data_IF_026817012758
#
_entry.id   IF_026817012758
#
_cell.length_a   1.000
_cell.length_b   1.000
_cell.length_c   1.000
_cell.angle_alpha   90.00
_cell.angle_beta   90.00
_cell.angle_gamma   90.00
#
_symmetry.space_group_name_H-M   'P 1'
#
loop_
_entity.id
_entity.type
_entity.pdbx_description
1 polymer ?
#
# COMPACT_ATOMS: atom_id res chain seq x y z
N UNK A 1 -19.47 17.24 13.36
CA UNK A 1 -19.77 17.32 11.78
C UNK A 1 -19.53 18.29 11.17
N UNK A 2 -19.86 19.68 11.09
CA UNK A 2 -19.73 20.92 10.84
C UNK A 2 -18.17 21.01 10.14
N UNK A 3 -17.08 21.11 11.19
CA UNK A 3 -16.11 21.14 10.93
C UNK A 3 -14.85 20.74 9.62
N UNK A 4 -15.42 19.30 9.03
CA UNK A 4 -15.04 18.41 8.12
C UNK A 4 -15.63 18.97 6.62
N UNK A 5 -16.58 19.51 6.64
CA UNK A 5 -17.41 20.09 5.63
C UNK A 5 -16.31 21.36 4.67
N UNK A 6 -15.55 21.56 5.64
CA UNK A 6 -15.07 22.74 4.90
C UNK A 6 -13.63 22.43 4.59
N UNK A 7 -13.28 21.45 4.63
CA UNK A 7 -11.96 20.88 4.18
C UNK A 7 -12.09 20.58 3.07
N UNK A 8 -13.30 19.84 2.72
CA UNK A 8 -13.57 18.89 1.23
C UNK A 8 -13.63 19.68 -0.23
N UNK A 9 -14.15 20.71 0.51
CA UNK A 9 -14.40 21.79 -0.77
C UNK A 9 -13.22 22.49 -1.07
N UNK A 10 -12.15 22.83 0.19
CA UNK A 10 -10.66 23.08 -0.39
C UNK A 10 -9.83 22.28 -0.95
N UNK A 11 -10.04 21.50 -1.17
CA UNK A 11 -9.36 20.07 -1.79
C UNK A 11 -9.86 20.14 -3.32
N UNK A 12 -11.20 20.45 -3.63
CA UNK A 12 -11.43 20.33 -4.95
C UNK A 12 -11.06 20.99 -6.04
N UNK A 13 -10.43 22.59 -5.09
CA UNK A 13 -10.15 23.89 -6.21
C UNK A 13 -8.73 23.67 -6.33
N UNK A 14 -8.00 23.30 -5.81
CA UNK A 14 -6.66 23.20 -5.65
C UNK A 14 -5.59 21.88 -6.39
N UNK A 15 -6.20 21.41 -7.84
CA UNK A 15 -5.28 20.26 -8.51
C UNK A 15 -4.41 19.05 -8.12
N UNK A 16 -4.53 18.15 -7.88
CA UNK A 16 -3.94 17.46 -7.71
C UNK A 16 -3.18 17.11 -6.02
N UNK A 17 -4.10 16.67 -5.73
CA UNK A 17 -3.15 16.68 -3.92
C UNK A 17 -3.39 14.89 -4.21
N UNK A 18 -2.10 14.54 -3.59
CA UNK A 18 -2.51 12.84 -2.55
C UNK A 18 -2.87 12.85 -1.86
N UNK A 19 -4.56 11.86 -1.71
CA UNK A 19 -4.96 11.54 -0.50
C UNK A 19 -5.44 10.36 -0.12
N UNK A 20 -6.07 10.43 1.21
CA UNK A 20 -6.68 9.48 1.16
C UNK A 20 -7.24 7.65 0.66
N UNK A 21 -7.94 8.67 -0.29
CA UNK A 21 -8.86 7.78 -1.02
C UNK A 21 -7.82 6.71 -2.26
N UNK A 22 -6.65 7.81 -2.76
CA UNK A 22 -5.70 7.19 -3.99
C UNK A 22 -4.92 6.70 -3.32
N UNK A 23 -4.02 6.34 -1.47
CA UNK A 23 -3.52 6.19 -0.63
C UNK A 23 -4.13 4.29 -0.50
N UNK A 24 -5.53 4.52 -0.15
CA UNK A 24 -5.84 2.85 -0.47
C UNK A 24 -6.58 2.42 -1.50
N UNK A 25 -5.92 3.14 -3.06
CA UNK A 25 -5.83 2.34 -3.70
C UNK A 25 -4.49 1.73 -4.27
N UNK A 26 -3.44 2.38 -3.53
CA UNK A 26 -2.39 2.03 -3.94
C UNK A 26 -1.87 0.73 -2.28
N UNK A 27 -2.71 0.77 -1.40
CA UNK A 27 -2.87 -0.09 -0.72
C UNK A 27 -3.50 -1.48 -1.41
N UNK A 28 -4.57 -1.30 -1.90
CA UNK A 28 -5.35 -2.56 -2.42
C UNK A 28 -4.47 -2.80 -3.78
N UNK A 29 -3.54 -2.10 -4.51
CA UNK A 29 -2.51 -2.91 -5.36
C UNK A 29 -1.46 -4.14 -4.68
N UNK A 30 -0.92 -3.31 -3.46
CA UNK A 30 -0.26 -3.71 -2.62
C UNK A 30 -0.73 -5.10 -2.47
N UNK A 31 -2.00 -4.78 -2.10
CA UNK A 31 -2.45 -6.55 -1.41
C UNK A 31 -3.19 -7.48 -2.33
N UNK A 32 -3.43 -6.90 -3.35
CA UNK A 32 -3.41 -7.73 -4.68
C UNK A 32 -1.91 -8.62 -5.37
N UNK A 33 -1.12 -7.82 -5.31
CA UNK A 33 0.69 -8.23 -5.92
C UNK A 33 0.99 -8.83 -4.60
N UNK A 34 1.07 -8.78 -3.49
CA UNK A 34 0.96 -9.72 -1.90
C UNK A 34 0.34 -11.34 -2.56
N UNK A 35 -0.97 -11.28 -2.56
CA UNK A 35 -2.20 -11.99 -2.70
C UNK A 35 -1.16 -12.91 -4.04
N UNK A 36 -0.90 -12.55 -5.49
CA UNK A 36 -0.44 -12.65 -6.49
C UNK A 36 0.96 -14.03 -5.95
N UNK A 37 1.66 -13.23 -5.71
CA UNK A 37 3.00 -13.46 -4.80
C UNK A 37 2.62 -14.94 -3.82
N UNK A 38 2.16 -15.12 -2.98
CA UNK A 38 1.77 -15.71 -2.16
C UNK A 38 0.91 -17.48 -3.40
N UNK A 39 0.44 -16.91 -4.32
CA UNK A 39 -0.11 -18.29 -4.71
C UNK A 39 0.70 -18.34 -5.86
N UNK A 40 1.63 -18.12 -6.65
CA UNK A 40 2.54 -18.17 -7.51
C UNK A 40 4.10 -18.39 -7.18
N UNK A 41 4.32 -17.92 -6.21
CA UNK A 41 5.77 -18.28 -5.73
C UNK A 41 5.99 -19.80 -5.66
N UNK A 42 7.65 -19.80 -6.49
CA UNK A 42 7.80 -21.15 -6.35
C UNK A 42 9.23 -21.50 -5.66
N UNK A 43 10.16 -22.57 -6.18
CA UNK A 43 11.46 -23.01 -5.90
C UNK A 43 12.13 -22.82 -4.61
N UNK A 44 13.22 -22.79 -4.14
CA UNK A 44 13.43 -23.02 -2.98
C UNK A 44 12.75 -21.70 -2.43
N UNK A 45 13.07 -22.17 -0.74
CA UNK A 45 12.12 -20.94 -0.13
C UNK A 45 10.90 -20.32 -0.34
N UNK A 46 10.44 -21.69 -0.94
CA UNK A 46 8.36 -21.51 -1.12
C UNK A 46 7.95 -21.11 -0.24
N UNK A 47 8.16 -22.31 0.86
CA UNK A 47 7.41 -21.79 2.30
C UNK A 47 7.33 -20.91 2.63
N UNK A 48 8.41 -20.44 3.17
CA UNK A 48 8.89 -19.60 3.63
C UNK A 48 8.50 -17.63 2.63
N UNK A 49 8.49 -17.82 1.95
CA UNK A 49 8.01 -16.42 0.85
C UNK A 49 6.45 -16.49 0.57
N UNK A 50 5.73 -17.90 0.74
CA UNK A 50 4.62 -18.04 0.86
C UNK A 50 3.62 -17.67 1.78
N UNK A 51 4.47 -17.88 3.12
CA UNK A 51 3.90 -16.97 4.50
C UNK A 51 3.85 -15.94 4.52
N UNK A 52 5.26 -15.49 4.34
CA UNK A 52 5.38 -13.93 4.19
C UNK A 52 4.89 -13.19 3.58
N UNK A 53 4.59 -13.42 2.55
CA UNK A 53 3.20 -13.20 1.50
C UNK A 53 1.79 -12.87 2.19
N UNK A 54 1.50 -13.89 3.03
CA UNK A 54 0.08 -14.43 3.69
C UNK A 54 0.56 -12.81 4.65
N UNK A 55 1.67 -12.83 5.91
CA UNK A 55 1.57 -11.95 6.66
C UNK A 55 1.31 -9.84 5.93
N UNK A 56 2.33 -10.28 4.79
CA UNK A 56 2.19 -8.99 4.06
C UNK A 56 0.64 -8.07 3.51
N UNK A 57 -0.11 -9.25 2.82
CA UNK A 57 -1.31 -8.90 2.13
C UNK A 57 -2.59 -8.66 3.22
N UNK A 58 -2.38 -9.63 4.63
CA UNK A 58 -3.32 -9.36 5.32
C UNK A 58 -3.09 -8.59 6.29
N UNK A 59 -1.77 -7.67 7.00
CA UNK A 59 -1.85 -6.32 7.03
C UNK A 59 -2.06 -5.46 5.87
N UNK A 60 -2.27 -5.41 4.93
CA UNK A 60 -1.95 -4.63 3.64
C UNK A 60 -4.19 -4.68 3.65
N UNK A 61 -4.98 -5.39 4.02
CA UNK A 61 -5.89 -5.85 3.88
C UNK A 61 -6.65 -5.09 5.17
N UNK A 62 -5.79 -4.87 6.42
CA UNK A 62 -6.52 -4.35 7.67
C UNK A 62 -5.80 -2.46 7.51
N UNK A 63 -4.77 -2.30 6.59
CA UNK A 63 -4.71 -0.54 6.50
C UNK A 63 -5.52 -0.22 5.10
N UNK A 64 -5.46 -1.32 4.37
CA UNK A 64 -6.94 -0.64 3.31
C UNK A 64 -8.18 -0.36 3.76
N UNK A 65 -8.46 -1.45 5.31
CA UNK A 65 -9.83 -0.97 5.62
C UNK A 65 -9.76 0.36 6.16
N UNK A 66 -8.63 0.70 7.17
CA UNK A 66 -8.49 1.92 7.98
C UNK A 66 -8.20 3.22 7.24
N UNK A 67 -7.79 2.93 5.60
CA UNK A 67 -7.52 4.43 5.13
C UNK A 67 -8.96 4.43 4.21
N UNK A 68 -9.68 3.71 3.96
CA UNK A 68 -10.81 3.53 3.47
C UNK A 68 -12.22 4.28 4.53
N UNK A 69 -12.44 4.18 5.45
CA UNK A 69 -12.65 4.53 6.43
C UNK A 69 -12.60 5.89 7.08
N UNK A 70 -11.51 6.44 7.02
CA UNK A 70 -10.85 6.89 7.09
C UNK A 70 -11.39 8.06 6.37
N UNK A 71 -11.27 7.94 4.84
CA UNK A 71 -11.32 8.91 4.19
C UNK A 71 -12.63 9.07 3.77
N UNK A 72 -13.68 8.06 3.88
CA UNK A 72 -15.08 8.80 3.79
C UNK A 72 -15.18 9.91 5.27
N UNK A 73 -15.10 9.53 6.07
CA UNK A 73 -15.19 10.27 7.38
C UNK A 73 -14.66 11.90 6.85
N UNK A 74 -13.91 11.68 6.19
CA UNK A 74 -13.74 13.27 5.69
C UNK A 74 -14.14 13.31 4.10
N UNK A 75 -15.32 12.38 4.29
CA UNK A 75 -16.37 13.05 2.20
C UNK A 75 -15.33 13.05 1.41
N UNK A 76 -14.39 12.11 0.92
CA UNK A 76 -13.32 11.93 0.19
C UNK A 76 -14.40 10.98 -1.05
N UNK A 77 -14.23 10.61 -2.27
CA UNK A 77 -14.77 9.46 -2.75
C UNK A 77 -13.84 8.38 -2.93
N UNK A 78 -14.54 7.31 -2.48
CA UNK A 78 -13.19 6.04 -2.48
C UNK A 78 -13.71 5.19 -3.51
N UNK A 79 -12.84 5.01 -4.75
CA UNK A 79 -13.54 3.59 -5.62
C UNK A 79 -12.84 2.62 -5.37
N UNK A 80 -14.20 1.68 -5.94
CA UNK A 80 -14.01 0.18 -5.85
C UNK A 80 -12.54 -0.38 -5.87
N UNK A 81 -12.36 -1.66 -4.94
CA UNK A 81 -10.84 -1.60 -4.72
C UNK A 81 -10.36 -2.07 -5.59
N UNK A 82 -11.01 -3.08 -6.56
CA UNK A 82 -10.06 -3.79 -8.40
C UNK A 82 -9.49 -2.46 -8.99
N UNK A 83 -10.53 -0.98 -8.55
CA UNK A 83 -9.84 0.01 -9.65
C UNK A 83 -8.49 0.69 -9.08
N UNK A 84 -7.47 0.43 -9.91
CA UNK A 84 -6.16 0.65 -9.04
C UNK A 84 -5.66 2.16 -10.16
N UNK A 85 -4.79 2.86 -9.60
CA UNK A 85 -4.18 4.15 -10.30
C UNK A 85 -3.58 3.74 -11.35
N UNK A 86 -3.94 4.99 -12.26
CA UNK A 86 -3.41 4.38 -13.17
C UNK A 86 -1.47 4.01 -14.07
N UNK A 87 -0.39 5.10 -13.10
CA UNK A 87 0.81 4.61 -12.51
C UNK A 87 1.28 3.48 -11.63
N UNK A 88 0.15 2.66 -11.36
CA UNK A 88 0.28 1.83 -10.08
C UNK A 88 -0.46 0.21 -10.41
N UNK A 89 -0.56 -0.05 -12.01
CA UNK A 89 -0.78 -1.38 -12.13
C UNK A 89 -0.34 -2.34 -10.94
N UNK A 90 -1.32 -3.66 -10.85
CA UNK A 90 -0.95 -4.96 -10.45
C UNK A 90 -0.27 -5.68 -11.13
N UNK A 91 0.76 -6.52 -10.36
CA UNK A 91 1.02 -7.48 -11.41
C UNK A 91 0.24 -8.24 -12.51
N UNK A 92 1.02 -8.51 -13.69
CA UNK A 92 0.08 -9.39 -14.58
C UNK A 92 0.93 -10.93 -14.56
N UNK A 93 2.40 -10.63 -15.03
CA UNK A 93 3.44 -11.77 -14.96
C UNK A 93 3.68 -12.26 -13.92
N UNK A 94 3.43 -13.33 -14.00
CA UNK A 94 3.36 -14.51 -13.04
C UNK A 94 4.13 -16.02 -13.35
N UNK A 95 4.69 -15.50 -14.65
CA UNK A 95 5.36 -16.91 -15.37
C UNK A 95 6.74 -17.65 -14.56
N UNK A 96 7.41 -16.65 -13.76
CA UNK A 96 8.97 -16.98 -13.32
C UNK A 96 8.70 -16.35 -11.87
N UNK A 97 8.22 -16.68 -11.09
CA UNK A 97 7.97 -16.20 -9.66
C UNK A 97 9.30 -17.09 -8.83
N UNK A 98 9.97 -17.06 -9.31
CA UNK A 98 11.72 -17.68 -8.35
C UNK A 98 11.79 -16.85 -7.41
N UNK A 99 12.64 -17.31 -6.22
CA UNK A 99 12.73 -16.62 -5.00
C UNK A 99 13.00 -15.11 -4.94
N UNK A 100 14.55 -15.05 -6.52
CA UNK A 100 14.60 -13.22 -6.89
C UNK A 100 13.42 -12.84 -7.51
N UNK A 101 12.40 -12.85 -8.42
CA UNK A 101 11.32 -12.61 -8.90
C UNK A 101 10.85 -11.68 -7.53
N UNK A 102 10.00 -13.03 -6.90
CA UNK A 102 9.30 -12.67 -5.50
C UNK A 102 9.51 -11.65 -4.63
N UNK A 103 10.82 -11.99 -3.96
CA UNK A 103 11.61 -10.79 -3.64
C UNK A 103 11.91 -9.58 -4.11
N UNK A 104 11.87 -9.40 -5.16
CA UNK A 104 12.26 -8.54 -5.85
C UNK A 104 10.14 -7.74 -6.11
N UNK A 105 9.88 -8.31 -6.48
CA UNK A 105 8.17 -8.27 -6.36
C UNK A 105 7.70 -7.41 -5.19
N UNK A 106 8.06 -7.91 -3.84
CA UNK A 106 7.80 -7.73 -2.51
C UNK A 106 8.09 -6.23 -2.37
N UNK A 107 9.75 -6.23 -2.82
CA UNK A 107 10.31 -4.72 -2.82
C UNK A 107 10.15 -3.57 -3.17
N UNK A 108 9.39 -4.11 -4.20
CA UNK A 108 9.14 -3.08 -5.65
C UNK A 108 7.98 -2.62 -4.70
N UNK A 109 6.74 -3.64 -4.27
CA UNK A 109 5.38 -2.78 -3.78
C UNK A 109 5.77 -2.11 -2.48
N UNK A 110 6.20 -2.87 -1.49
CA UNK A 110 6.54 -1.47 -0.49
C UNK A 110 7.16 -0.40 -0.68
N UNK A 111 8.32 -0.16 -1.54
CA UNK A 111 8.70 0.76 -1.56
C UNK A 111 7.94 2.10 -2.52
N UNK A 112 7.25 1.37 -3.40
CA UNK A 112 5.74 1.84 -4.04
C UNK A 112 4.97 2.60 -3.14
N UNK A 113 4.45 2.01 -1.93
CA UNK A 113 3.72 2.42 -1.27
C UNK A 113 3.59 3.10 -0.43
N UNK A 114 5.35 3.04 0.45
CA UNK A 114 6.45 3.75 1.07
C UNK A 114 6.54 5.62 0.27
N UNK A 115 7.02 5.37 -0.64
CA UNK A 115 6.96 6.82 -1.35
C UNK A 115 5.60 7.51 -1.50
N UNK A 116 4.93 7.14 -1.81
CA UNK A 116 3.39 7.53 -1.82
C UNK A 116 3.12 8.30 -0.41
N UNK A 117 2.91 7.41 0.47
CA UNK A 117 2.94 7.80 1.91
C UNK A 117 3.75 9.07 2.23
N UNK A 118 5.58 8.99 1.58
CA UNK A 118 6.31 9.54 2.33
C UNK A 118 5.41 11.39 1.82
N UNK A 119 5.07 11.23 0.52
CA UNK A 119 4.67 12.49 -0.33
C UNK A 119 3.36 13.00 -0.08
N UNK A 120 3.00 12.14 0.56
CA UNK A 120 1.57 12.65 1.49
C UNK A 120 1.60 14.29 2.41
N UNK A 121 0.98 15.66 2.08
CA UNK A 121 1.64 16.81 2.82
C UNK A 121 1.22 16.89 4.19
N UNK A 122 1.66 17.02 4.91
CA UNK A 122 1.42 17.07 6.21
C UNK A 122 0.38 18.11 7.10
N UNK A 123 0.09 19.04 5.99
CA UNK A 123 -1.11 20.53 6.76
C UNK A 123 -2.54 20.17 6.56
N UNK A 124 -2.72 18.47 5.81
CA UNK A 124 -3.97 18.71 5.48
C UNK A 124 -5.24 17.88 6.19
N UNK A 125 -4.70 16.84 7.00
CA UNK A 125 -5.57 16.07 7.69
C UNK A 125 -5.31 16.73 9.09
N UNK A 126 -5.71 16.04 10.07
CA UNK A 126 -5.78 16.24 11.68
C UNK A 126 -4.90 15.36 11.65
N UNK A 127 -3.97 15.76 13.06
CA UNK A 127 -2.95 14.99 13.30
C UNK A 127 -2.74 13.49 13.60
N UNK A 128 -4.08 12.91 13.81
CA UNK A 128 -4.52 11.75 13.96
C UNK A 128 -4.10 10.65 13.16
N UNK A 129 -4.31 11.52 11.66
CA UNK A 129 -4.28 11.08 10.29
C UNK A 129 -2.71 10.88 10.33
N UNK A 130 -2.03 11.33 10.18
CA UNK A 130 -0.56 11.01 10.43
C UNK A 130 0.14 10.19 11.14
N UNK A 131 -0.57 10.09 12.83
CA UNK A 131 -0.17 8.72 13.16
C UNK A 131 -0.40 7.59 12.55
N UNK A 132 -1.45 7.37 12.48
CA UNK A 132 -1.96 6.16 10.84
C UNK A 132 -0.66 6.33 9.88
N UNK A 133 -0.41 7.42 9.45
CA UNK A 133 0.62 7.28 8.30
C UNK A 133 1.88 6.87 8.48
N UNK A 134 2.31 7.35 9.73
CA UNK A 134 3.75 7.04 10.57
C UNK A 134 3.75 6.04 10.58
N UNK A 135 2.58 5.09 11.47
CA UNK A 135 2.61 3.74 11.92
C UNK A 135 2.55 2.69 10.68
N UNK A 136 2.23 3.10 9.34
CA UNK A 136 2.51 2.62 8.09
C UNK A 136 3.42 2.39 7.68
N UNK A 137 4.13 3.64 7.57
CA UNK A 137 5.36 4.25 7.42
C UNK A 137 6.00 2.73 8.15
N UNK A 138 6.30 3.03 9.33
CA UNK A 138 7.31 2.09 10.61
C UNK A 138 6.72 0.55 10.33
N UNK A 139 5.91 0.14 9.85
CA UNK A 139 5.86 -1.18 9.22
C UNK A 139 6.42 -1.39 7.81
N UNK A 140 6.47 -0.56 6.81
CA UNK A 140 7.18 -0.90 5.52
C UNK A 140 8.21 -0.38 5.35
N UNK A 141 8.89 0.52 6.60
CA UNK A 141 10.71 0.42 6.48
C UNK A 141 10.61 -1.42 7.01
N UNK A 142 10.54 -1.15 8.04
CA UNK A 142 10.65 -2.96 8.97
C UNK A 142 10.40 -4.08 7.76
N UNK A 143 9.48 -4.05 6.52
CA UNK A 143 9.42 -5.03 5.68
C UNK A 143 10.53 -4.14 4.88
N UNK A 144 10.63 -3.35 4.44
CA UNK A 144 12.14 -3.27 3.18
C UNK A 144 13.12 -3.73 3.71
N UNK A 145 13.92 -3.09 5.39
CA UNK A 145 14.85 -4.22 5.77
C UNK A 145 14.57 -5.55 5.93
N UNK A 146 13.41 -6.21 5.91
CA UNK A 146 13.47 -7.82 5.90
C UNK A 146 13.64 -8.66 4.85
N UNK A 147 13.50 -7.27 3.67
CA UNK A 147 13.72 -8.49 2.36
C UNK A 147 14.83 -7.75 1.53
N UNK A 148 15.35 -7.10 1.96
CA UNK A 148 16.69 -6.48 1.70
C UNK A 148 17.63 -7.32 2.41
N UNK A 149 17.33 -7.91 3.42
CA UNK A 149 18.50 -8.68 4.03
C UNK A 149 18.18 -10.53 3.08
N UNK A 150 16.84 -10.84 2.71
CA UNK A 150 16.50 -12.20 2.30
C UNK A 150 17.25 -12.00 0.89
N UNK A 151 17.24 -10.77 0.06
CA UNK A 151 17.95 -10.80 -1.34
C UNK A 151 19.54 -11.28 -1.33
N UNK A 152 19.66 -10.75 -0.19
CA UNK A 152 21.37 -11.52 -0.30
C UNK A 152 21.71 -12.77 -0.01
N UNK A 153 20.56 -14.00 0.18
CA UNK A 153 21.04 -14.67 0.08
C UNK A 153 21.04 -15.96 -0.91
N UNK A 154 20.39 -15.04 -1.87
CA UNK A 154 19.79 -15.59 -3.12
C UNK A 154 21.01 -15.48 -4.37
#
# INVERSE_FOLDING_TARGET
MKKYHIFSRFFNSMGSFYNLSELAQYMAVFYFDMRTVHFHTQGKNFLELHEYAQELYEQAEDYYDDLVETAISFNETVQPMFVTPGNCPPITDVANMTPTDTIGVMLNGVRTVYDYLESITKEVYPSFVYSKIDSMLEWLDKQNYKLTQMSKEI
#
